data_IF_095083746438
#
_entry.id   IF_095083746438
#
_cell.length_a   1.000
_cell.length_b   1.000
_cell.length_c   1.000
_cell.angle_alpha   90.00
_cell.angle_beta   90.00
_cell.angle_gamma   90.00
#
_symmetry.space_group_name_H-M   'P 1'
#
loop_
_entity.id
_entity.type
_entity.pdbx_description
1 polymer ?
#
# COMPACT_ATOMS: atom_id res chain seq x y z
N UNK A 1 -32.86 -9.70 7.91
CA UNK A 1 -31.47 -10.32 7.77
C UNK A 1 -31.10 -11.33 7.08
N UNK A 2 -30.25 -10.97 6.11
CA UNK A 2 -30.27 -12.58 5.06
C UNK A 2 -29.54 -13.23 5.74
N UNK A 3 -29.61 -14.55 5.65
CA UNK A 3 -29.02 -15.78 5.75
C UNK A 3 -27.60 -15.85 5.97
N UNK A 4 -26.86 -14.93 4.43
CA UNK A 4 -25.74 -15.16 4.00
C UNK A 4 -24.90 -14.13 5.41
N UNK A 5 -25.78 -12.91 5.58
CA UNK A 5 -25.53 -12.34 6.75
C UNK A 5 -25.21 -12.65 7.96
N UNK A 6 -26.20 -13.23 8.28
CA UNK A 6 -26.63 -14.25 9.84
C UNK A 6 -25.44 -15.26 10.09
N UNK A 7 -24.75 -15.94 8.87
CA UNK A 7 -23.86 -17.00 8.99
C UNK A 7 -22.66 -16.60 9.16
N UNK A 8 -22.34 -15.17 8.66
CA UNK A 8 -20.82 -14.79 8.49
C UNK A 8 -20.87 -14.15 10.15
N UNK A 9 -22.40 -13.51 10.70
CA UNK A 9 -21.87 -12.37 12.03
C UNK A 9 -21.74 -13.80 13.11
N UNK A 10 -22.43 -14.60 12.72
CA UNK A 10 -22.08 -15.73 14.17
C UNK A 10 -20.85 -16.23 13.73
N UNK A 11 -20.38 -16.95 12.64
CA UNK A 11 -19.11 -17.45 12.66
C UNK A 11 -17.15 -16.53 12.91
N UNK A 12 -17.92 -15.16 12.32
CA UNK A 12 -17.08 -14.14 13.20
C UNK A 12 -17.01 -13.42 14.34
N UNK A 13 -17.84 -14.10 15.42
CA UNK A 13 -18.57 -13.82 16.87
C UNK A 13 -17.00 -14.90 17.61
N UNK A 14 -17.29 -16.52 16.64
CA UNK A 14 -16.72 -17.22 17.18
C UNK A 14 -15.07 -17.48 16.82
N UNK A 15 -14.95 -17.56 15.56
CA UNK A 15 -13.94 -17.99 15.10
C UNK A 15 -13.04 -16.48 14.02
N UNK A 16 -13.48 -15.44 13.89
CA UNK A 16 -13.39 -14.45 13.11
C UNK A 16 -11.70 -13.77 14.19
N UNK A 17 -10.97 -12.44 13.31
CA UNK A 17 -9.96 -12.11 14.45
C UNK A 17 -10.48 -11.22 15.54
N UNK A 18 -10.16 -11.03 16.23
CA UNK A 18 -10.20 -10.33 17.79
C UNK A 18 -9.25 -9.81 18.04
N UNK A 19 -7.80 -10.07 17.53
CA UNK A 19 -6.70 -9.48 18.45
C UNK A 19 -5.90 -8.46 17.86
N UNK A 20 -6.52 -8.19 16.36
CA UNK A 20 -5.65 -6.95 15.65
C UNK A 20 -5.99 -5.83 16.33
N UNK A 21 -4.44 -4.66 16.49
CA UNK A 21 -4.58 -3.80 17.09
C UNK A 21 -5.39 -2.56 16.78
N UNK A 22 -5.75 -2.57 15.90
CA UNK A 22 -6.83 -1.82 15.17
C UNK A 22 -8.38 -1.93 15.21
N UNK A 23 -8.53 -3.05 15.83
CA UNK A 23 -10.24 -3.72 16.15
C UNK A 23 -10.17 -3.69 17.50
N UNK A 24 -9.76 -2.83 18.54
CA UNK A 24 -9.82 -2.72 19.87
C UNK A 24 -10.64 -0.69 19.70
N UNK A 25 -10.30 -0.24 19.02
CA UNK A 25 -10.78 1.68 18.68
C UNK A 25 -11.55 1.70 18.06
N UNK A 26 -12.51 2.68 18.53
CA UNK A 26 -13.20 3.27 17.56
C UNK A 26 -12.80 4.74 17.21
N UNK A 27 -11.55 4.95 17.17
CA UNK A 27 -10.81 6.28 16.69
C UNK A 27 -10.39 6.22 15.18
N UNK A 28 -11.16 7.33 14.76
CA UNK A 28 -11.28 6.88 13.20
C UNK A 28 -9.79 7.19 12.27
N UNK A 29 -8.89 7.82 13.04
CA UNK A 29 -7.56 8.08 12.99
C UNK A 29 -6.29 6.52 13.11
N UNK A 30 -7.00 6.15 14.00
CA UNK A 30 -6.13 4.73 14.27
C UNK A 30 -7.05 3.77 13.08
N UNK A 31 -8.33 3.33 12.67
CA UNK A 31 -8.68 2.83 11.88
C UNK A 31 -8.55 3.15 10.34
N UNK A 32 -8.58 4.16 9.90
CA UNK A 32 -7.88 5.00 8.85
C UNK A 32 -6.92 4.25 8.69
N UNK A 33 -5.40 4.51 9.20
CA UNK A 33 -4.59 4.34 9.55
C UNK A 33 -4.20 3.12 8.87
N UNK A 34 -5.05 2.06 9.61
CA UNK A 34 -4.97 0.70 9.72
C UNK A 34 -5.94 0.12 7.76
N UNK A 35 -6.66 1.05 7.37
CA UNK A 35 -7.12 0.51 5.98
C UNK A 35 -6.53 1.06 4.92
N UNK A 36 -5.56 2.64 5.32
CA UNK A 36 -4.59 2.12 4.02
C UNK A 36 -3.83 1.72 4.54
N UNK A 37 -2.98 1.19 5.35
CA UNK A 37 -1.79 0.68 5.50
C UNK A 37 -2.26 -1.05 4.90
N UNK A 38 -3.37 -1.41 5.18
CA UNK A 38 -3.38 -2.91 4.76
C UNK A 38 -4.30 -3.19 2.91
N UNK A 39 -3.97 -1.84 2.41
CA UNK A 39 -4.01 -1.54 1.06
C UNK A 39 -3.10 -2.65 0.18
N UNK A 40 -3.41 -3.72 -0.33
CA UNK A 40 -2.74 -5.18 -0.94
C UNK A 40 -1.33 -4.97 -0.05
N UNK A 41 -1.55 -5.27 1.12
CA UNK A 41 -0.69 -5.75 2.12
C UNK A 41 -0.93 -6.53 2.84
N UNK A 42 -0.15 -7.31 3.73
CA UNK A 42 -1.18 -8.59 4.52
C UNK A 42 -0.44 -7.84 6.14
N UNK A 43 -1.82 -8.72 6.77
CA UNK A 43 -2.16 -8.28 8.01
C UNK A 43 -0.23 -8.18 9.05
N UNK A 44 0.39 -9.13 8.89
CA UNK A 44 1.52 -9.65 9.53
C UNK A 44 2.18 -8.62 9.45
N UNK A 45 2.44 -8.15 8.10
CA UNK A 45 3.71 -6.95 7.49
C UNK A 45 3.25 -5.77 8.09
N UNK A 46 1.55 -5.34 8.20
CA UNK A 46 1.34 -4.12 7.99
C UNK A 46 1.74 -4.17 10.17
N UNK A 47 1.45 -5.12 10.97
CA UNK A 47 1.27 -4.67 12.35
C UNK A 47 2.22 -4.07 12.96
N UNK A 48 3.75 -4.94 12.61
CA UNK A 48 5.05 -3.65 13.40
C UNK A 48 4.84 -2.12 12.44
N UNK A 49 4.80 -2.18 11.10
CA UNK A 49 4.43 -0.39 10.99
C UNK A 49 3.32 0.10 11.70
N UNK A 50 2.31 -0.40 12.13
CA UNK A 50 1.19 0.43 12.63
C UNK A 50 1.73 0.65 14.01
N UNK A 51 2.20 -0.41 14.87
CA UNK A 51 2.60 -0.07 15.71
C UNK A 51 3.60 1.39 15.68
N UNK A 52 4.65 0.67 15.00
CA UNK A 52 5.42 1.84 15.17
C UNK A 52 5.35 3.22 14.75
N UNK A 53 4.07 3.44 13.67
CA UNK A 53 3.66 4.56 13.35
C UNK A 53 3.17 5.13 14.38
N UNK A 54 2.43 4.71 15.26
CA UNK A 54 1.19 5.59 16.39
C UNK A 54 2.25 5.63 17.38
N UNK A 55 3.18 5.10 17.55
CA UNK A 55 4.19 5.56 18.79
C UNK A 55 4.88 6.75 18.31
N UNK A 56 5.29 6.98 17.10
CA UNK A 56 5.85 8.04 16.34
C UNK A 56 4.96 9.05 16.29
N UNK A 57 3.91 9.02 15.63
CA UNK A 57 2.66 9.86 15.41
C UNK A 57 1.05 9.78 15.92
N UNK A 58 1.37 9.73 17.04
CA UNK A 58 -0.13 9.23 18.49
C UNK A 58 -1.56 9.78 17.63
N UNK A 59 -1.23 11.22 17.15
CA UNK A 59 -2.74 11.53 16.65
C UNK A 59 -2.32 12.06 14.97
N UNK A 60 -3.74 12.48 14.93
CA UNK A 60 -4.06 12.80 13.68
C UNK A 60 -3.30 14.33 12.81
N UNK A 61 -3.39 14.92 14.29
CA UNK A 61 -2.81 16.36 14.11
C UNK A 61 -1.23 15.95 14.18
N UNK A 62 -0.08 15.31 14.81
CA UNK A 62 1.08 15.03 14.85
C UNK A 62 1.16 14.53 13.17
N UNK A 63 0.69 13.38 12.60
CA UNK A 63 0.62 13.40 11.51
C UNK A 63 0.37 14.47 10.47
N UNK A 64 -0.58 15.46 10.72
CA UNK A 64 -0.53 16.44 9.73
C UNK A 64 0.47 17.80 9.66
N UNK A 65 0.91 17.78 11.04
CA UNK A 65 2.45 18.38 11.32
C UNK A 65 3.82 17.78 11.13
N UNK A 66 3.77 16.49 11.24
CA UNK A 66 4.86 15.72 10.32
C UNK A 66 5.75 16.75 9.15
N UNK A 67 6.84 16.18 9.05
CA UNK A 67 7.37 16.80 7.94
C UNK A 67 7.48 15.59 6.77
N UNK A 68 7.07 15.41 5.82
CA UNK A 68 7.05 14.57 4.65
C UNK A 68 8.10 13.33 4.48
N UNK A 69 9.21 13.57 5.15
CA UNK A 69 10.44 12.87 5.34
C UNK A 69 10.29 11.85 6.66
N UNK A 70 10.11 12.30 7.44
CA UNK A 70 9.34 11.41 8.38
C UNK A 70 8.13 10.81 7.75
N UNK A 71 6.84 10.95 7.70
CA UNK A 71 6.39 10.31 6.72
C UNK A 71 6.56 8.65 6.15
N UNK A 72 7.69 9.18 5.19
CA UNK A 72 8.18 8.28 4.04
C UNK A 72 8.90 7.53 4.69
N UNK A 73 9.72 7.62 5.69
CA UNK A 73 11.01 6.99 6.15
C UNK A 73 10.00 5.88 7.09
N UNK A 74 8.88 6.31 8.07
CA UNK A 74 7.71 5.44 8.41
C UNK A 74 7.40 4.60 7.66
N UNK A 75 6.79 4.98 6.12
CA UNK A 75 6.29 3.72 5.54
C UNK A 75 7.18 3.29 5.09
N UNK A 76 8.71 3.72 4.66
CA UNK A 76 9.82 2.64 4.18
C UNK A 76 9.66 1.27 4.01
N UNK A 77 9.46 0.65 3.15
CA UNK A 77 9.16 -1.07 3.47
C UNK A 77 8.17 -1.49 3.08
N UNK A 78 7.26 -0.77 3.21
CA UNK A 78 5.39 -1.41 3.35
C UNK A 78 5.24 -1.19 1.51
N UNK A 79 5.80 -0.62 0.67
CA UNK A 79 5.63 -0.25 -0.71
C UNK A 79 4.40 0.72 -1.23
N UNK A 80 3.78 1.09 -2.21
CA UNK A 80 3.37 1.83 -2.96
C UNK A 80 3.19 3.47 -2.14
N UNK A 81 3.99 3.65 -2.26
CA UNK A 81 4.58 5.10 -1.28
C UNK A 81 3.27 6.34 -2.13
N UNK A 82 2.58 6.28 -2.75
CA UNK A 82 1.50 7.15 -3.05
C UNK A 82 0.73 7.18 -2.23
N UNK A 83 0.13 5.62 -1.28
CA UNK A 83 -0.45 5.41 0.27
C UNK A 83 -0.16 6.39 1.21
N UNK A 84 1.10 6.59 1.46
CA UNK A 84 1.49 7.27 2.21
C UNK A 84 1.60 9.05 1.89
N UNK A 85 2.01 9.57 1.04
CA UNK A 85 1.63 10.71 0.63
C UNK A 85 0.52 11.55 0.91
N UNK A 86 -0.58 10.31 0.30
CA UNK A 86 -1.97 10.69 0.15
C UNK A 86 -2.68 10.45 1.46
N UNK A 87 -2.10 9.50 2.62
CA UNK A 87 -2.12 9.60 4.04
C UNK A 87 -1.98 10.70 4.51
N UNK A 88 -0.74 11.38 4.11
CA UNK A 88 -0.50 12.72 4.94
C UNK A 88 -0.79 13.73 4.12
N UNK A 89 -1.40 14.01 3.22
CA UNK A 89 -2.07 15.07 2.49
C UNK A 89 -3.98 14.88 3.21
N UNK A 90 -4.18 13.78 3.22
CA UNK A 90 -5.75 13.84 3.96
C UNK A 90 -5.59 13.93 5.28
N UNK A 91 -4.31 13.69 6.21
CA UNK A 91 -3.93 14.40 7.55
C UNK A 91 -4.56 16.12 7.61
N UNK A 92 -3.75 16.52 6.70
CA UNK A 92 -3.80 17.79 6.69
C UNK A 92 -5.08 18.23 6.14
N UNK A 93 -5.79 17.18 5.30
CA UNK A 93 -7.31 18.24 4.49
C UNK A 93 -8.01 18.19 5.93
N UNK A 94 -8.13 17.04 6.64
CA UNK A 94 -8.82 16.85 7.62
C UNK A 94 -8.58 18.19 8.80
N UNK A 95 -7.26 18.58 9.39
CA UNK A 95 -6.80 19.72 10.04
C UNK A 95 -7.63 21.06 9.31
N UNK A 96 -7.28 21.42 7.69
CA UNK A 96 -7.78 22.05 7.52
C UNK A 96 -9.13 23.04 7.08
N UNK A 97 -9.95 21.24 7.05
CA UNK A 97 -11.02 21.55 6.23
C UNK A 97 -12.42 21.00 7.97
N UNK A 98 -12.10 20.29 8.38
CA UNK A 98 -12.72 19.81 9.39
C UNK A 98 -12.64 20.07 10.33
N UNK A 99 -11.15 20.91 10.99
CA UNK A 99 -10.93 21.54 12.12
C UNK A 99 -10.61 20.03 13.35
N UNK A 100 -9.56 19.44 12.75
CA UNK A 100 -8.81 18.16 12.82
C UNK A 100 -9.69 16.51 13.39
N UNK A 101 -10.99 16.73 12.91
CA UNK A 101 -11.85 15.49 13.22
C UNK A 101 -12.05 15.22 11.94
N UNK A 102 -12.09 13.90 11.55
CA UNK A 102 -12.87 12.88 10.59
C UNK A 102 -14.25 12.93 10.32
N UNK A 103 -14.58 13.78 9.07
CA UNK A 103 -16.39 14.05 8.85
C UNK A 103 -17.18 12.46 9.15
N UNK A 104 -18.31 12.39 9.40
CA UNK A 104 -18.76 11.11 10.18
C UNK A 104 -19.43 10.48 9.03
N UNK A 105 -20.51 11.22 7.37
CA UNK A 105 -20.77 11.10 6.39
C UNK A 105 -19.39 10.02 4.99
N UNK A 106 -20.12 8.82 5.12
CA UNK A 106 -19.41 8.23 3.94
C UNK A 106 -18.87 9.26 2.69
N UNK A 107 -19.82 9.90 1.91
CA UNK A 107 -19.77 11.06 1.00
C UNK A 107 -18.51 11.75 0.94
N UNK A 108 -18.23 12.61 2.58
CA UNK A 108 -17.46 13.44 3.07
C UNK A 108 -16.04 12.82 2.65
N UNK A 109 -16.33 11.90 3.77
CA UNK A 109 -14.81 11.02 3.90
C UNK A 109 -14.22 10.35 2.39
N UNK A 110 -15.00 9.81 1.82
CA UNK A 110 -14.78 9.65 0.04
C UNK A 110 -13.89 10.38 -0.56
N UNK A 111 -14.18 12.26 -0.13
CA UNK A 111 -13.81 13.03 -0.46
C UNK A 111 -12.48 13.32 -0.06
N UNK A 112 -12.00 12.64 0.84
CA UNK A 112 -10.59 13.31 1.42
C UNK A 112 -9.49 12.39 0.79
N UNK A 113 -8.25 12.96 0.46
CA UNK A 113 -7.13 12.74 -0.47
C UNK A 113 -7.18 11.18 -0.12
N UNK A 114 -7.32 10.15 -1.20
CA UNK A 114 -6.87 8.26 -1.05
C UNK A 114 -7.29 7.67 -0.38
N UNK A 115 -8.89 8.23 -0.22
CA UNK A 115 -9.93 7.71 0.60
C UNK A 115 -10.74 7.04 -0.89
N UNK A 116 -10.60 5.73 -0.68
CA UNK A 116 -11.94 5.39 -2.18
C UNK A 116 -13.49 4.85 -1.03
N UNK A 117 -14.52 4.80 -2.00
CA UNK A 117 -16.08 4.80 -1.45
C UNK A 117 -15.59 3.46 -0.47
N UNK A 118 -14.90 2.31 -0.73
CA UNK A 118 -15.00 1.52 -0.06
C UNK A 118 -14.14 1.52 1.34
N UNK A 119 -13.23 2.13 1.32
CA UNK A 119 -12.59 2.31 2.82
C UNK A 119 -12.93 3.50 3.18
N UNK A 120 -14.01 4.54 2.53
CA UNK A 120 -14.54 5.19 3.23
C UNK A 120 -16.34 4.76 4.04
N UNK A 121 -16.19 3.96 3.51
CA UNK A 121 -17.62 3.13 3.57
C UNK A 121 -17.02 2.38 5.43
N UNK A 122 -16.19 1.60 5.30
CA UNK A 122 -15.61 0.98 6.24
C UNK A 122 -15.15 1.85 7.89
N UNK A 123 -14.80 3.00 7.36
CA UNK A 123 -14.34 3.76 8.24
C UNK A 123 -15.39 4.46 9.37
N UNK A 124 -16.65 5.16 8.54
CA UNK A 124 -18.12 5.28 8.62
C UNK A 124 -18.50 4.10 9.59
N UNK A 125 -18.41 2.59 8.75
CA UNK A 125 -19.34 1.79 9.98
C UNK A 125 -18.52 1.54 11.22
N UNK A 126 -17.15 1.00 11.11
CA UNK A 126 -16.29 1.06 12.27
C UNK A 126 -16.34 2.26 13.74
N UNK A 127 -16.26 3.07 12.74
CA UNK A 127 -16.08 4.28 13.61
C UNK A 127 -17.66 5.14 14.09
N UNK A 128 -18.41 5.39 13.43
CA UNK A 128 -20.05 6.26 13.47
C UNK A 128 -21.21 5.56 13.26
N UNK A 129 -20.57 4.22 13.37
CA UNK A 129 -22.26 3.04 12.84
C UNK A 129 -22.96 3.03 11.92
N UNK A 130 -22.22 3.62 11.17
CA UNK A 130 -22.96 3.88 9.27
C UNK A 130 -23.35 2.34 8.97
N UNK A 131 -24.34 2.61 8.25
CA UNK A 131 -25.02 1.41 7.37
C UNK A 131 -24.99 1.50 6.03
N UNK A 132 -23.34 0.57 5.80
CA UNK A 132 -22.72 0.84 4.54
C UNK A 132 -22.01 -0.70 3.94
N UNK A 133 -22.55 -0.97 2.80
CA UNK A 133 -21.66 -2.04 2.19
C UNK A 133 -20.15 -1.53 1.85
N UNK A 134 -19.36 -2.29 2.04
CA UNK A 134 -17.74 -2.45 1.65
C UNK A 134 -17.69 -3.04 0.46
N UNK A 135 -16.44 -2.99 -0.15
CA UNK A 135 -16.25 -3.89 -1.40
C UNK A 135 -14.71 -3.58 -1.79
N UNK A 136 -13.96 -4.53 -0.91
CA UNK A 136 -12.67 -4.68 -1.16
C UNK A 136 -11.91 -5.65 -2.36
N UNK A 137 -10.48 -6.23 -1.77
CA UNK A 137 -10.58 -7.46 -2.58
C UNK A 137 -11.02 -8.57 -2.22
N UNK A 138 -11.06 -8.37 -0.68
CA UNK A 138 -11.79 -9.80 -0.05
C UNK A 138 -12.97 -10.10 -0.59
N UNK A 139 -13.98 -9.20 0.20
CA UNK A 139 -15.18 -9.26 -0.35
C UNK A 139 -15.44 -9.31 -2.29
N UNK A 140 -14.83 -8.81 -2.59
CA UNK A 140 -15.33 -9.47 -4.15
C UNK A 140 -14.99 -10.60 -4.48
N UNK A 141 -14.35 -10.72 -4.10
CA UNK A 141 -13.21 -12.51 -3.89
C UNK A 141 -14.79 -13.62 -3.59
N UNK A 142 -15.22 -12.34 -2.24
CA UNK A 142 -15.68 -14.10 -1.32
C UNK A 142 -17.49 -14.03 -1.98
N UNK A 143 -17.98 -12.60 -2.58
CA UNK A 143 -19.54 -12.32 -3.52
C UNK A 143 -19.34 -13.45 -4.91
N UNK A 144 -18.02 -13.24 -5.32
CA UNK A 144 -18.12 -13.67 -6.75
C UNK A 144 -17.87 -15.27 -6.81
N UNK A 145 -17.61 -15.96 -5.72
CA UNK A 145 -17.56 -17.51 -5.74
C UNK A 145 -18.94 -18.00 -4.65
N UNK A 146 -19.16 -17.38 -3.77
CA UNK A 146 -20.60 -17.50 -3.20
C UNK A 146 -21.88 -17.54 -4.20
N UNK A 147 -21.48 -16.31 -5.04
CA UNK A 147 -22.69 -16.06 -6.08
C UNK A 147 -22.76 -16.69 -7.34
N UNK A 148 -21.36 -16.86 -7.91
CA UNK A 148 -21.26 -17.33 -8.91
C UNK A 148 -20.95 -16.23 -9.98
N UNK A 149 -20.50 -15.31 -9.87
CA UNK A 149 -20.79 -13.77 -10.69
C UNK A 149 -19.19 -13.86 -11.17
N UNK A 150 -19.74 -13.83 -12.64
CA UNK A 150 -18.75 -13.84 -13.95
C UNK A 150 -18.08 -12.45 -14.12
N UNK A 151 -16.58 -12.85 -14.98
CA UNK A 151 -15.92 -11.78 -14.86
C UNK A 151 -14.80 -10.95 -14.14
N UNK A 152 -14.30 -10.30 -14.74
CA UNK A 152 -13.08 -9.78 -13.96
C UNK A 152 -13.76 -8.77 -12.81
N UNK A 153 -13.88 -8.63 -11.94
CA UNK A 153 -14.33 -7.75 -10.86
C UNK A 153 -13.75 -6.46 -10.59
N UNK A 154 -13.22 -6.16 -11.47
CA UNK A 154 -12.68 -4.86 -11.78
C UNK A 154 -13.16 -4.28 -12.94
N UNK A 155 -13.75 -4.84 -14.17
CA UNK A 155 -14.21 -4.55 -14.74
C UNK A 155 -15.80 -3.49 -14.68
N UNK A 156 -16.12 -2.34 -14.74
CA UNK A 156 -17.28 -1.57 -14.08
C UNK A 156 -18.75 -2.62 -13.72
N UNK A 157 -19.01 -2.96 -15.60
CA UNK A 157 -20.35 -3.57 -15.39
C UNK A 157 -20.14 -4.80 -14.13
N UNK A 158 -19.14 -5.46 -14.14
CA UNK A 158 -19.13 -6.57 -12.78
C UNK A 158 -19.16 -5.82 -11.66
N UNK A 159 -18.20 -4.48 -11.11
CA UNK A 159 -18.28 -4.28 -10.24
C UNK A 159 -19.14 -3.20 -9.34
N UNK A 160 -20.29 -2.55 -10.92
CA UNK A 160 -21.47 -2.20 -10.60
C UNK A 160 -22.69 -3.34 -9.52
N UNK A 161 -22.63 -4.68 -10.36
CA UNK A 161 -23.38 -5.84 -9.67
C UNK A 161 -22.49 -5.80 -8.65
N UNK A 162 -21.15 -6.34 -8.47
CA UNK A 162 -21.18 -6.26 -7.19
C UNK A 162 -21.55 -5.61 -5.95
N UNK A 163 -21.57 -4.16 -6.38
CA UNK A 163 -21.72 -3.04 -5.06
C UNK A 163 -23.25 -3.60 -5.05
N UNK A 164 -23.88 -3.16 -6.19
CA UNK A 164 -26.32 -3.79 -5.68
C UNK A 164 -25.65 -5.19 -4.95
N UNK A 165 -24.83 -5.99 -5.18
CA UNK A 165 -24.95 -7.09 -4.60
C UNK A 165 -25.16 -7.08 -2.81
N UNK A 166 -23.82 -6.10 -3.00
CA UNK A 166 -23.26 -6.10 -1.50
C UNK A 166 -24.28 -4.99 -0.46
N UNK A 167 -24.53 -4.14 -1.20
CA UNK A 167 -26.09 -3.41 -0.83
C UNK A 167 -27.45 -4.18 -0.16
N UNK A 168 -27.82 -5.44 -1.06
CA UNK A 168 -28.66 -5.89 -1.52
C UNK A 168 -28.61 -6.61 0.64
N UNK A 169 -27.36 -7.37 0.61
CA UNK A 169 -26.74 -8.52 1.65
C UNK A 169 -26.46 -7.53 2.91
N UNK A 170 -27.10 -6.39 2.74
CA UNK A 170 -26.25 -5.34 4.12
C UNK A 170 -27.25 -5.73 4.86
N UNK A 171 -27.36 -6.47 6.73
CA UNK A 171 -28.06 -6.59 7.61
C UNK A 171 -28.69 -5.00 8.14
N UNK A 172 -28.98 -5.15 8.95
CA UNK A 172 -29.99 -3.68 9.66
C UNK A 172 -29.27 -3.48 10.76
N UNK A 173 -28.78 -4.98 11.52
CA UNK A 173 -27.92 -4.56 12.49
C UNK A 173 -26.66 -5.35 12.82
N UNK A 174 -25.75 -5.02 13.66
CA UNK A 174 -24.32 -5.91 13.30
C UNK A 174 -23.51 -5.37 12.69
N UNK A 175 -23.43 -4.34 11.50
CA UNK A 175 -23.08 -3.69 10.42
C UNK A 175 -21.20 -4.26 10.40
N UNK A 176 -20.82 -3.41 11.42
CA UNK A 176 -19.65 -3.78 11.75
C UNK A 176 -19.05 -5.05 11.92
N UNK A 177 -19.68 -5.79 12.71
CA UNK A 177 -19.46 -7.40 12.62
C UNK A 177 -19.53 -8.13 11.38
N UNK A 178 -20.56 -7.90 10.43
CA UNK A 178 -20.91 -8.05 9.06
C UNK A 178 -19.62 -7.92 8.25
N UNK A 179 -19.02 -6.57 8.23
CA UNK A 179 -17.90 -5.96 7.42
C UNK A 179 -16.97 -6.96 7.64
N UNK A 180 -16.78 -6.67 9.16
CA UNK A 180 -15.69 -7.63 9.65
C UNK A 180 -15.13 -9.45 9.36
N UNK A 181 -16.57 -9.74 9.14
CA UNK A 181 -16.74 -11.04 8.96
C UNK A 181 -16.45 -11.55 7.46
N UNK A 182 -16.51 -10.38 6.61
CA UNK A 182 -16.32 -10.59 4.87
C UNK A 182 -14.83 -9.77 4.89
N UNK A 183 -14.44 -9.60 5.52
CA UNK A 183 -12.41 -9.29 5.56
C UNK A 183 -11.98 -10.51 5.95
N UNK A 184 -12.25 -10.90 7.15
CA UNK A 184 -11.91 -12.31 7.81
C UNK A 184 -11.79 -13.52 6.72
N UNK A 185 -13.33 -13.42 6.34
CA UNK A 185 -13.72 -14.74 5.68
C UNK A 185 -12.46 -14.78 4.41
N UNK A 186 -12.44 -13.76 3.40
CA UNK A 186 -11.60 -13.14 2.62
C UNK A 186 -10.24 -13.66 2.75
N UNK A 187 -9.29 -12.98 4.27
CA UNK A 187 -8.16 -13.03 4.27
C UNK A 187 -7.96 -14.47 4.86
N UNK A 188 -8.93 -15.34 5.25
CA UNK A 188 -8.18 -16.64 6.15
C UNK A 188 -9.14 -17.75 5.58
N UNK A 189 -10.04 -18.14 5.03
CA UNK A 189 -10.90 -19.22 4.78
C UNK A 189 -11.08 -19.21 3.35
N UNK A 190 -11.51 -18.31 2.33
CA UNK A 190 -11.71 -17.62 1.19
C UNK A 190 -10.60 -17.52 0.69
N UNK A 191 -9.48 -17.66 0.48
CA UNK A 191 -7.80 -17.36 0.32
C UNK A 191 -7.66 -17.30 -1.41
N UNK A 192 -7.38 -16.74 -2.29
CA UNK A 192 -6.93 -16.28 -3.70
C UNK A 192 -6.88 -18.26 -3.79
N UNK A 193 -5.47 -18.41 -3.42
CA UNK A 193 -5.30 -19.79 -3.86
C UNK A 193 -5.83 -21.05 -2.54
N UNK A 194 -5.78 -22.31 -2.81
CA UNK A 194 -6.69 -23.39 -2.24
C UNK A 194 -7.49 -22.72 -0.95
N UNK A 195 -8.43 -22.26 -1.05
CA UNK A 195 -9.33 -21.98 -0.16
C UNK A 195 -9.85 -23.12 0.61
N UNK A 196 -10.29 -22.78 1.97
CA UNK A 196 -10.60 -24.03 2.95
C UNK A 196 -11.95 -24.30 3.08
N UNK A 197 -12.76 -24.49 2.25
CA UNK A 197 -14.00 -24.64 1.98
C UNK A 197 -15.09 -25.35 2.53
N UNK A 198 -14.62 -26.35 3.39
CA UNK A 198 -15.08 -27.50 4.09
C UNK A 198 -15.18 -27.03 5.52
N UNK A 199 -14.34 -25.92 5.97
CA UNK A 199 -14.47 -25.10 7.29
C UNK A 199 -15.76 -23.21 6.95
N UNK A 200 -15.57 -23.40 5.86
CA UNK A 200 -16.42 -22.34 5.51
C UNK A 200 -17.96 -22.16 5.74
N UNK A 201 -18.11 -21.11 6.32
CA UNK A 201 -19.21 -21.02 6.97
C UNK A 201 -20.36 -20.75 5.92
N UNK A 202 -20.26 -20.45 4.48
CA UNK A 202 -20.95 -20.19 3.24
C UNK A 202 -20.53 -21.17 2.54
N UNK A 203 -20.44 -22.65 2.94
CA UNK A 203 -20.04 -23.77 2.31
C UNK A 203 -21.11 -24.29 1.35
N UNK A 204 -22.07 -24.40 2.41
CA UNK A 204 -23.28 -25.14 1.54
C UNK A 204 -24.13 -24.29 0.61
N UNK A 205 -24.01 -23.11 0.79
CA UNK A 205 -24.60 -21.94 -0.10
C UNK A 205 -23.87 -21.45 -1.55
N UNK A 206 -22.72 -21.52 -1.72
CA UNK A 206 -21.27 -21.13 -2.35
C UNK A 206 -21.58 -22.21 -3.37
N UNK A 207 -21.58 -21.11 -4.55
CA UNK A 207 -21.78 -21.26 -6.14
C UNK A 207 -20.96 -22.43 -6.61
N UNK A 208 -19.26 -21.23 -6.63
CA UNK A 208 -18.18 -21.82 -7.09
C UNK A 208 -17.66 -23.28 -6.35
N UNK A 209 -18.30 -23.99 -4.93
CA UNK A 209 -17.91 -24.59 -4.77
C UNK A 209 -18.78 -26.03 -5.17
N UNK A 210 -20.20 -25.88 -4.98
CA UNK A 210 -21.49 -26.71 -5.44
C UNK A 210 -20.67 -26.96 -7.19
N UNK A 211 -19.99 -25.85 -7.65
CA UNK A 211 -19.86 -25.96 -9.32
C UNK A 211 -18.36 -26.50 -9.29
N UNK A 212 -17.15 -26.67 -8.50
CA UNK A 212 -15.74 -26.93 -8.40
C UNK A 212 -15.35 -25.74 -9.24
N UNK A 213 -15.65 -24.49 -9.10
CA UNK A 213 -14.94 -23.43 -9.63
C UNK A 213 -14.33 -22.66 -8.88
N UNK A 214 -13.94 -22.87 -7.98
CA UNK A 214 -13.24 -21.95 -6.39
C UNK A 214 -11.79 -21.78 -7.00
N UNK A 215 -11.00 -22.07 -7.99
CA UNK A 215 -10.06 -21.40 -8.81
C UNK A 215 -10.36 -20.77 -9.91
N UNK A 216 -11.29 -20.84 -10.69
CA UNK A 216 -11.82 -19.37 -12.12
C UNK A 216 -12.00 -18.45 -11.31
N UNK A 217 -12.92 -18.29 -10.27
CA UNK A 217 -13.48 -16.72 -9.50
C UNK A 217 -13.29 -16.63 -8.10
N UNK A 218 -12.77 -15.72 -8.46
CA UNK A 218 -13.33 -14.43 -9.30
C UNK A 218 -12.30 -14.44 -10.69
N UNK A 219 -13.22 -14.14 -11.97
CA UNK A 219 -11.77 -14.25 -13.03
C UNK A 219 -10.46 -13.03 -12.76
N UNK A 220 -9.42 -13.51 -13.04
CA UNK A 220 -8.78 -12.72 -13.17
C UNK A 220 -8.49 -11.47 -14.30
N UNK A 221 -8.17 -10.37 -14.04
CA UNK A 221 -7.64 -9.52 -15.32
C UNK A 221 -7.32 -10.04 -16.67
N UNK A 222 -7.60 -9.80 -17.79
CA UNK A 222 -6.44 -10.22 -18.61
C UNK A 222 -5.33 -9.58 -18.55
N UNK A 223 -4.28 -10.64 -18.90
CA UNK A 223 -3.04 -10.78 -18.61
C UNK A 223 -2.73 -9.74 -19.81
N UNK A 224 -1.95 -8.31 -19.73
CA UNK A 224 -1.02 -7.97 -20.85
C UNK A 224 0.36 -8.14 -20.46
N UNK A 225 1.20 -8.38 -21.57
CA UNK A 225 2.75 -8.25 -21.05
C UNK A 225 3.57 -6.93 -20.60
N UNK A 226 3.40 -6.98 -19.33
CA UNK A 226 4.46 -5.93 -18.71
C UNK A 226 5.33 -5.19 -19.73
N UNK A 227 5.14 -4.05 -19.99
CA UNK A 227 6.43 -3.00 -20.37
C UNK A 227 7.46 -3.52 -19.70
N UNK A 228 9.02 -3.30 -20.05
CA UNK A 228 10.26 -3.55 -19.90
C UNK A 228 11.16 -2.35 -20.11
N UNK A 229 11.44 -1.79 -19.01
CA UNK A 229 12.17 -0.50 -18.75
C UNK A 229 13.67 -0.93 -17.81
N UNK A 230 14.76 -0.49 -18.90
CA UNK A 230 15.92 -0.19 -17.96
C UNK A 230 16.32 1.14 -17.91
N UNK A 231 17.25 1.18 -16.65
CA UNK A 231 17.77 2.60 -16.58
C UNK A 231 18.93 2.43 -15.40
N UNK A 232 20.19 3.33 -16.19
CA UNK A 232 21.90 3.10 -15.31
C UNK A 232 21.41 4.40 -13.76
N UNK A 233 21.61 3.67 -13.31
CA UNK A 233 21.45 4.14 -11.79
C UNK A 233 23.18 4.21 -11.20
N UNK A 234 23.76 5.44 -10.73
CA UNK A 234 25.02 5.92 -10.17
C UNK A 234 25.27 5.55 -8.90
N UNK A 235 26.07 4.85 -8.58
CA UNK A 235 26.24 4.84 -6.98
C UNK A 235 27.17 5.43 -6.93
N UNK A 236 27.34 6.84 -6.42
CA UNK A 236 28.85 7.53 -6.28
C UNK A 236 29.42 7.51 -4.71
N UNK A 237 29.97 6.91 -4.32
CA UNK A 237 30.22 6.64 -3.37
C UNK A 237 31.65 7.41 -2.73
N UNK A 238 31.74 8.39 -1.55
CA UNK A 238 33.32 8.88 -0.90
C UNK A 238 33.10 8.01 0.31
N UNK A 239 34.10 7.83 0.63
CA UNK A 239 34.47 6.59 1.59
C UNK A 239 32.53 6.01 2.24
N UNK A 240 32.76 6.07 3.51
CA UNK A 240 31.67 5.57 4.11
C UNK A 240 29.93 6.17 3.76
N UNK A 241 30.03 7.09 2.86
CA UNK A 241 28.74 8.30 2.09
C UNK A 241 28.63 7.63 0.94
N UNK A 242 26.99 7.83 0.32
CA UNK A 242 26.83 7.65 -0.78
C UNK A 242 26.10 8.66 -1.07
N UNK A 243 26.09 9.17 -2.32
CA UNK A 243 25.49 10.82 -3.15
C UNK A 243 23.58 10.37 -2.94
N UNK A 244 22.91 11.01 -2.75
CA UNK A 244 21.33 10.39 -2.81
C UNK A 244 20.81 11.57 -3.97
N UNK A 245 19.43 11.45 -4.48
CA UNK A 245 18.68 12.47 -5.14
C UNK A 245 17.37 12.03 -4.59
N UNK A 246 16.66 13.60 -4.28
CA UNK A 246 15.42 13.57 -3.72
C UNK A 246 14.68 13.46 -5.09
N UNK A 247 13.59 12.21 -4.95
CA UNK A 247 12.83 12.05 -6.53
C UNK A 247 11.79 13.01 -5.98
N UNK A 248 11.16 13.65 -7.61
CA UNK A 248 10.06 14.66 -7.47
C UNK A 248 8.90 13.48 -6.80
N UNK A 249 7.94 14.39 -6.53
CA UNK A 249 6.44 13.96 -5.78
C UNK A 249 5.86 12.84 -6.51
N UNK A 250 5.80 13.26 -8.54
CA UNK A 250 5.85 12.37 -9.48
C UNK A 250 6.55 11.26 -9.63
N UNK A 251 5.54 10.21 -10.15
CA UNK A 251 6.94 8.86 -10.66
C UNK A 251 7.07 7.82 -10.02
N UNK A 252 8.13 7.55 -10.90
CA UNK A 252 8.48 6.20 -10.03
C UNK A 252 9.44 6.44 -8.33
N UNK A 253 8.93 6.04 -7.14
CA UNK A 253 9.67 6.31 -6.20
C UNK A 253 9.33 7.93 -5.45
N UNK A 254 8.42 8.11 -6.35
CA UNK A 254 8.39 10.24 -5.86
C UNK A 254 8.14 10.69 -4.47
N UNK A 255 9.17 11.31 -4.86
CA UNK A 255 9.15 11.54 -2.88
C UNK A 255 10.33 11.08 -1.82
N UNK A 256 10.49 9.72 -2.28
CA UNK A 256 11.58 9.04 -1.69
C UNK A 256 13.02 9.37 -2.10
N UNK A 257 14.08 9.31 -1.59
CA UNK A 257 15.46 9.50 -1.98
C UNK A 257 15.78 7.93 -2.83
N UNK A 258 16.49 8.41 -3.65
CA UNK A 258 17.14 7.31 -4.53
C UNK A 258 18.47 7.74 -5.10
N UNK A 259 19.17 6.69 -5.52
CA UNK A 259 20.21 7.32 -6.52
C UNK A 259 20.01 7.71 -7.49
N UNK A 260 21.09 8.86 -8.33
CA UNK A 260 21.08 9.99 -8.91
C UNK A 260 20.49 8.52 -10.78
N UNK A 261 20.08 9.25 -11.57
CA UNK A 261 19.98 8.00 -13.22
C UNK A 261 20.47 8.67 -13.45
N UNK A 262 21.49 8.06 -14.51
CA UNK A 262 22.44 8.35 -15.64
C UNK A 262 21.30 8.75 -16.90
N UNK A 263 21.68 9.97 -17.44
CA UNK A 263 20.57 10.07 -18.86
C UNK A 263 21.24 9.37 -19.56
N UNK A 264 20.30 8.90 -20.80
CA UNK A 264 20.90 8.12 -21.40
C UNK A 264 22.24 8.50 -22.62
N UNK A 265 22.74 7.25 -22.77
CA UNK A 265 24.23 8.14 -23.66
C UNK A 265 25.05 8.55 -22.89
N UNK A 266 24.68 9.04 -21.96
CA UNK A 266 25.44 10.09 -20.83
C UNK A 266 26.85 9.19 -20.31
N UNK A 267 27.92 9.89 -20.03
CA UNK A 267 28.83 9.21 -19.30
C UNK A 267 29.17 9.01 -17.80
N UNK A 268 29.26 8.24 -17.52
CA UNK A 268 29.10 7.82 -15.64
C UNK A 268 30.01 8.69 -14.86
N UNK A 269 31.03 8.78 -15.23
CA UNK A 269 32.41 9.92 -14.70
C UNK A 269 31.98 11.08 -14.64
N UNK A 270 31.74 12.00 -16.13
CA UNK A 270 31.28 13.14 -16.48
C UNK A 270 29.98 13.74 -15.54
N UNK A 271 29.08 12.82 -15.39
CA UNK A 271 27.75 12.65 -14.77
C UNK A 271 28.02 13.06 -13.41
N UNK A 272 29.05 12.47 -12.50
CA UNK A 272 29.22 12.27 -11.54
C UNK A 272 30.09 13.49 -10.99
N UNK A 273 31.04 13.70 -11.71
CA UNK A 273 31.83 15.32 -12.22
C UNK A 273 30.41 16.39 -11.93
N UNK A 274 29.91 16.35 -12.99
CA UNK A 274 28.30 17.62 -12.90
C UNK A 274 27.78 17.73 -11.56
N UNK A 275 28.33 16.42 -11.06
CA UNK A 275 26.93 16.20 -9.36
C UNK A 275 27.68 17.07 -8.44
N UNK A 276 28.99 17.53 -8.84
CA UNK A 276 30.22 17.83 -7.62
C UNK A 276 31.09 16.79 -6.96
N UNK A 277 31.02 16.36 -7.77
CA UNK A 277 32.42 14.74 -7.24
C UNK A 277 33.76 15.02 -8.25
N UNK A 278 34.92 14.65 -7.48
CA UNK A 278 36.13 14.28 -8.12
C UNK A 278 36.20 12.76 -8.22
N UNK A 279 36.38 12.40 -9.65
CA UNK A 279 35.83 10.92 -9.58
C UNK A 279 37.20 10.37 -9.46
N UNK A 280 37.24 9.05 -9.08
CA UNK A 280 38.54 8.09 -8.83
C UNK A 280 38.56 6.66 -9.68
N UNK A 281 37.37 6.54 -9.70
CA UNK A 281 36.89 5.20 -10.64
C UNK A 281 35.79 5.40 -11.22
N UNK A 282 35.36 4.28 -12.04
CA UNK A 282 33.97 3.82 -12.45
C UNK A 282 34.01 1.94 -12.27
N UNK A 283 32.91 1.72 -11.66
CA UNK A 283 33.19 -0.11 -12.25
C UNK A 283 31.48 -0.47 -12.33
N UNK A 284 31.08 -1.16 -13.03
CA UNK A 284 29.56 -1.98 -13.11
C UNK A 284 29.70 -2.68 -11.91
N UNK A 285 28.64 -2.63 -11.86
CA UNK A 285 28.18 -3.47 -10.40
C UNK A 285 26.56 -4.56 -11.45
N UNK A 286 26.23 -5.45 -10.56
CA UNK A 286 25.06 -6.76 -11.11
C UNK A 286 23.78 -5.76 -11.28
N UNK A 287 22.97 -6.36 -12.63
CA UNK A 287 21.82 -5.29 -12.64
C UNK A 287 20.95 -6.18 -11.68
N UNK A 288 19.72 -5.51 -11.00
CA UNK A 288 18.56 -5.89 -10.32
C UNK A 288 17.52 -5.62 -10.99
N UNK A 289 16.21 -6.75 -10.80
CA UNK A 289 15.33 -6.48 -12.14
C UNK A 289 14.43 -6.23 -10.59
N UNK A 290 13.40 -5.35 -11.00
CA UNK A 290 12.35 -4.64 -10.07
C UNK A 290 11.33 -4.82 -10.74
N UNK A 291 9.94 -5.61 -10.41
CA UNK A 291 8.65 -5.70 -10.91
C UNK A 291 7.48 -4.88 -10.33
N UNK A 292 7.18 -4.07 -11.14
CA UNK A 292 6.53 -2.88 -10.96
C UNK A 292 5.05 -3.33 -11.25
N UNK A 293 3.53 -3.16 -11.18
CA UNK A 293 1.97 -3.94 -11.02
C UNK A 293 1.91 -3.46 -12.57
N UNK A 294 2.67 -2.31 -13.38
CA UNK A 294 2.18 -1.99 -14.98
C UNK A 294 3.61 -2.07 -15.74
N UNK A 295 4.89 -2.33 -15.48
CA UNK A 295 6.03 -2.35 -16.17
C UNK A 295 7.33 -3.42 -15.14
N UNK A 296 8.38 -3.76 -15.52
CA UNK A 296 9.34 -4.31 -15.23
C UNK A 296 10.50 -3.13 -15.22
N UNK A 297 11.34 -3.08 -14.26
CA UNK A 297 12.41 -1.82 -14.50
C UNK A 297 13.76 -3.26 -14.10
N UNK A 298 15.10 -2.97 -15.14
CA UNK A 298 16.33 -3.50 -14.84
C UNK A 298 17.08 -2.30 -14.17
N UNK A 299 17.24 -2.17 -13.10
CA UNK A 299 18.41 -1.66 -12.80
C UNK A 299 19.80 -1.66 -13.31
N UNK A 300 20.28 -0.48 -13.70
CA UNK A 300 21.74 -0.96 -14.18
C UNK A 300 22.68 -0.23 -13.06
N UNK A 301 23.31 -0.64 -11.40
CA UNK A 301 24.20 0.60 -11.13
C UNK A 301 25.07 0.17 -11.33
N UNK A 302 26.04 1.54 -11.58
CA UNK A 302 27.90 1.76 -11.86
C UNK A 302 27.96 2.60 -10.60
N UNK A 303 28.95 2.10 -9.78
CA UNK A 303 29.93 2.09 -8.86
C UNK A 303 31.02 3.57 -9.27
N UNK A 304 30.92 4.36 -8.92
CA UNK A 304 31.47 5.79 -9.27
C UNK A 304 32.36 5.97 -7.55
N UNK A 305 33.14 5.55 -7.44
CA UNK A 305 34.02 6.11 -6.22
C UNK A 305 34.70 7.42 -6.21
N UNK A 306 34.49 8.45 -5.33
CA UNK A 306 34.78 9.63 -6.26
C UNK A 306 35.00 10.44 -4.37
N UNK A 307 35.41 11.73 -4.55
CA UNK A 307 35.59 12.75 -3.47
C UNK A 307 34.80 13.83 -3.75
N UNK A 308 33.92 14.08 -2.71
CA UNK A 308 32.72 15.21 -2.75
C UNK A 308 33.51 16.41 -2.96
N UNK A 309 33.20 17.43 -3.45
CA UNK A 309 33.68 18.86 -3.57
C UNK A 309 33.28 19.67 -2.65
N UNK A 310 34.01 20.66 -2.33
CA UNK A 310 33.49 21.59 -1.04
C UNK A 310 31.61 22.41 -1.23
N UNK A 311 31.24 22.33 -2.49
CA UNK A 311 30.30 23.29 -3.58
C UNK A 311 29.44 22.41 -3.97
N UNK A 312 29.54 21.13 -3.89
CA UNK A 312 28.45 20.15 -4.31
C UNK A 312 26.96 19.84 -3.82
N UNK A 313 26.69 20.95 -3.41
CA UNK A 313 24.89 20.83 -3.21
C UNK A 313 24.12 21.66 -4.24
N UNK A 314 23.61 20.86 -4.90
CA UNK A 314 22.80 21.32 -5.80
C UNK A 314 21.38 20.72 -5.31
N UNK A 315 20.63 21.80 -5.16
CA UNK A 315 19.06 21.50 -4.55
C UNK A 315 18.35 20.15 -4.78
N UNK A 316 18.05 19.38 -3.69
CA UNK A 316 17.90 18.19 -4.21
C UNK A 316 18.57 16.76 -4.00
N UNK A 317 20.28 16.84 -4.05
CA UNK A 317 20.87 15.85 -3.44
C UNK A 317 21.31 16.18 -2.15
N UNK A 318 22.16 15.17 -1.65
CA UNK A 318 22.16 14.77 -0.12
C UNK A 318 22.79 13.61 -0.13
N UNK A 319 24.06 13.46 1.00
CA UNK A 319 25.20 12.47 0.81
C UNK A 319 24.53 11.80 2.33
N UNK A 320 24.33 10.45 2.07
CA UNK A 320 23.97 9.82 3.27
C UNK A 320 25.15 8.79 3.60
N UNK A 321 25.29 8.76 4.96
CA UNK A 321 26.19 7.74 5.76
C UNK A 321 25.43 5.89 5.51
N UNK A 322 26.56 5.57 5.15
CA UNK A 322 25.48 4.06 4.73
C UNK A 322 25.27 3.11 5.80
N UNK A 323 25.78 3.83 7.09
CA UNK A 323 24.64 3.11 8.22
C UNK A 323 23.72 4.10 8.42
N UNK A 324 23.07 4.56 7.58
CA UNK A 324 21.75 5.60 7.67
C UNK A 324 20.64 5.08 6.36
N UNK A 325 21.15 3.64 6.15
CA UNK A 325 20.35 3.08 4.80
C UNK A 325 19.30 2.89 5.55
N UNK A 326 19.38 1.73 6.74
CA UNK A 326 18.35 1.20 7.12
C UNK A 326 16.53 2.08 7.38
N UNK A 327 17.14 3.35 7.93
CA UNK A 327 16.10 4.17 8.59
C UNK A 327 15.85 5.22 7.82
N UNK A 328 16.30 5.53 6.40
CA UNK A 328 16.43 6.11 5.03
C UNK A 328 15.15 5.90 4.51
N UNK A 329 14.49 6.80 4.19
CA UNK A 329 13.77 6.89 3.00
C UNK A 329 13.87 6.43 1.71
N UNK A 330 14.08 4.92 1.32
CA UNK A 330 14.49 4.98 0.18
C UNK A 330 13.55 3.24 -0.46
N UNK A 331 13.65 2.96 -1.65
CA UNK A 331 12.98 2.02 -2.36
C UNK A 331 13.62 1.28 -2.04
N UNK A 332 13.06 0.01 -1.95
CA UNK A 332 13.64 -1.22 -1.68
C UNK A 332 14.76 -1.92 -2.44
N UNK A 333 14.40 -1.59 -3.77
CA UNK A 333 15.12 -1.80 -5.23
C UNK A 333 16.74 -1.33 -4.47
N UNK A 334 16.63 -0.28 -4.58
CA UNK A 334 18.33 1.16 -3.87
C UNK A 334 18.55 0.62 -2.71
N UNK A 335 17.69 -0.14 -1.59
CA UNK A 335 18.43 -0.18 -0.37
C UNK A 335 18.96 -1.37 -0.43
N UNK A 336 18.17 -2.34 -1.48
CA UNK A 336 19.32 -3.71 -1.43
C UNK A 336 20.47 -3.38 -2.59
N UNK A 337 20.76 -2.45 -3.50
CA UNK A 337 21.74 -2.25 -4.06
C UNK A 337 22.93 -1.69 -3.16
N UNK A 338 22.47 -0.57 -2.35
CA UNK A 338 23.38 -0.22 -1.29
C UNK A 338 23.67 -1.11 0.04
N UNK A 339 22.84 -2.34 0.05
CA UNK A 339 23.46 -3.50 1.52
C UNK A 339 24.85 -4.12 0.67
N UNK A 340 24.80 -4.25 -0.80
CA UNK A 340 25.41 -5.02 -1.53
C UNK A 340 26.97 -4.29 -1.38
N UNK A 341 27.18 -2.99 -1.10
CA UNK A 341 28.73 -2.68 -1.12
C UNK A 341 29.96 -2.88 0.23
#
# INVERSE_FOLDING_TARGET
>A
MSEFAARLIRWQKTQGRHDLPWQRTRDPYRVWLSEIMLQQTQVATVTPYYLRFLERLPTLADLAAAPTEEVMSLWSGLGYYARARNLHACARAVVERHGGAFPQEPAAIAALPGIGRSTANAIADFCFEAREPILDGNVKRVLCRCFGIEGFPGAPAVEKRLWSLAADLLPDSEVGAYIQAQMDLGATLCTRTKPRCDACPLAEQCVARREGRTEELPQAKPRRALPEREAIFLVVRDGERVLLEQRPPQGIWGGLLSLPELPEGADPARHAESLGCEVLSVARLPPLVHAFTHFRLTLKPVLVEAKALPHAAEVGLRWLALSEIESAALPTPIRKVLQEL
#
